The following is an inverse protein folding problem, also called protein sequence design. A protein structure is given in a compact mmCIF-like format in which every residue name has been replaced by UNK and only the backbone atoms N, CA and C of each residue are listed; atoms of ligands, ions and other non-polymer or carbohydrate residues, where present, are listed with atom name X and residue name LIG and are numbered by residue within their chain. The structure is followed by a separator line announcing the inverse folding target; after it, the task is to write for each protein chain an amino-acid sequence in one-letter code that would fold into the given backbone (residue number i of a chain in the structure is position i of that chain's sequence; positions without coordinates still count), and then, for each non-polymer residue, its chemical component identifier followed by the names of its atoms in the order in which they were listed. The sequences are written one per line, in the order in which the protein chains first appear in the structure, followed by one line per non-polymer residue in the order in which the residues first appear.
data_IF_641877785708
#
_entry.id   IF_641877785708
#
_cell.length_a   1.000
_cell.length_b   1.000
_cell.length_c   1.000
_cell.angle_alpha   90.00
_cell.angle_beta   90.00
_cell.angle_gamma   90.00
#
_symmetry.space_group_name_H-M   'P 1'
#
loop_
_entity.id
_entity.type
_entity.pdbx_description
1 polymer ?
#
# COMPACT_ATOMS: atom_id res chain seq x y z
N UNK A 1 9.52 33.89 -25.00
CA UNK A 1 8.11 32.98 -25.44
C UNK A 1 8.32 31.74 -24.37
N UNK A 2 8.39 32.14 -23.10
CA UNK A 2 8.17 31.12 -21.62
C UNK A 2 6.97 30.13 -21.55
N UNK A 3 7.45 29.08 -22.30
CA UNK A 3 6.33 28.17 -21.58
C UNK A 3 6.07 27.76 -20.42
N UNK A 4 4.87 27.90 -19.85
CA UNK A 4 4.08 28.17 -18.49
C UNK A 4 4.06 26.49 -18.71
N UNK A 5 4.97 25.67 -17.83
CA UNK A 5 4.57 24.05 -17.27
C UNK A 5 3.35 24.29 -16.18
N UNK A 6 2.41 23.71 -17.11
CA UNK A 6 0.72 23.12 -17.11
C UNK A 6 0.59 22.77 -15.19
N UNK A 7 0.00 23.24 -14.58
CA UNK A 7 -0.01 22.89 -13.38
C UNK A 7 -1.20 22.08 -13.26
N UNK A 8 -1.46 20.96 -13.54
CA UNK A 8 -2.33 19.88 -13.50
C UNK A 8 -1.75 18.18 -13.69
N UNK A 9 -0.70 18.14 -14.28
CA UNK A 9 -0.46 16.40 -13.93
C UNK A 9 0.67 15.85 -12.53
N UNK A 10 0.05 15.45 -11.67
CA UNK A 10 0.74 14.22 -10.63
C UNK A 10 1.92 13.41 -11.66
N UNK A 11 3.10 13.53 -12.03
CA UNK A 11 3.60 13.18 -12.77
C UNK A 11 4.26 11.68 -11.75
N UNK A 12 4.08 10.37 -11.99
CA UNK A 12 3.99 9.36 -11.50
C UNK A 12 5.76 9.03 -11.59
N UNK A 13 6.36 9.30 -9.99
CA UNK A 13 7.98 9.29 -10.48
C UNK A 13 8.69 7.71 -9.77
N UNK A 14 9.22 7.24 -10.59
CA UNK A 14 9.92 5.75 -10.59
C UNK A 14 10.64 5.88 -9.88
N UNK A 15 11.64 5.57 -8.82
CA UNK A 15 12.97 5.03 -8.59
C UNK A 15 13.08 3.81 -8.87
N UNK A 16 14.37 3.25 -9.45
CA UNK A 16 14.60 1.59 -9.74
C UNK A 16 15.79 1.52 -8.94
N UNK A 17 15.54 0.12 -8.15
CA UNK A 17 16.92 0.16 -7.78
C UNK A 17 17.12 -1.62 -8.28
N UNK A 18 18.71 -1.58 -8.39
CA UNK A 18 19.36 -2.82 -9.37
C UNK A 18 21.03 -2.97 -9.09
N UNK A 19 21.16 -4.19 -8.73
CA UNK A 19 22.05 -4.52 -8.61
C UNK A 19 23.40 -4.91 -10.26
N UNK A 20 24.72 -4.38 -10.73
CA UNK A 20 25.10 -4.24 -11.55
C UNK A 20 24.85 -4.99 -12.76
N UNK A 21 24.55 -6.24 -12.59
CA UNK A 21 24.17 -7.41 -13.17
C UNK A 21 22.68 -7.22 -14.14
N UNK A 22 21.99 -6.12 -13.44
CA UNK A 22 20.45 -6.03 -13.79
C UNK A 22 20.20 -4.74 -14.72
N UNK A 23 21.10 -4.36 -14.76
CA UNK A 23 21.68 -3.00 -15.48
C UNK A 23 20.62 -2.73 -17.07
N UNK A 24 20.69 -3.98 -18.09
CA UNK A 24 19.96 -3.79 -18.57
C UNK A 24 18.91 -4.28 -18.52
N UNK A 25 17.95 -4.95 -17.81
CA UNK A 25 17.04 -4.61 -17.47
C UNK A 25 16.02 -3.85 -16.97
N UNK A 26 16.82 -3.24 -15.89
CA UNK A 26 16.35 -2.04 -15.39
C UNK A 26 16.63 -0.82 -16.42
N UNK A 27 17.12 -0.67 -17.44
CA UNK A 27 16.98 0.30 -18.88
C UNK A 27 16.33 0.01 -19.57
N UNK A 28 16.25 -1.10 -19.99
CA UNK A 28 14.57 -2.03 -20.58
C UNK A 28 13.21 -1.34 -20.50
N UNK A 29 12.99 -1.57 -18.58
CA UNK A 29 11.62 -0.95 -18.09
C UNK A 29 11.83 0.29 -17.99
N UNK A 30 13.16 1.39 -17.39
CA UNK A 30 12.73 2.65 -17.89
C UNK A 30 12.05 3.04 -19.19
N UNK A 31 13.11 2.78 -20.18
CA UNK A 31 12.57 2.96 -21.42
C UNK A 31 11.08 2.57 -21.83
N UNK A 32 10.73 1.44 -21.66
CA UNK A 32 9.21 1.20 -21.59
C UNK A 32 7.98 2.06 -20.75
N UNK A 33 8.50 2.43 -19.96
CA UNK A 33 7.73 2.71 -18.63
C UNK A 33 7.76 4.71 -19.36
N UNK A 34 8.64 5.21 -20.14
CA UNK A 34 8.84 6.25 -20.65
C UNK A 34 8.01 6.40 -21.81
N UNK A 35 8.30 5.54 -22.54
CA UNK A 35 7.30 5.19 -23.81
C UNK A 35 5.79 5.18 -23.80
N UNK A 36 5.51 4.97 -22.35
CA UNK A 36 3.99 5.08 -22.16
C UNK A 36 3.72 6.22 -20.90
N UNK A 37 4.48 7.13 -21.57
CA UNK A 37 4.41 8.54 -20.64
C UNK A 37 4.32 8.97 -19.13
N UNK A 38 4.76 7.57 -18.70
CA UNK A 38 5.43 7.89 -17.11
C UNK A 38 6.68 7.90 -17.01
N UNK A 39 6.97 9.06 -16.14
CA UNK A 39 8.24 9.76 -15.42
C UNK A 39 9.37 8.57 -14.55
N UNK A 40 10.19 7.86 -15.23
CA UNK A 40 10.45 7.37 -14.66
C UNK A 40 12.43 7.61 -14.66
N UNK A 41 12.98 7.36 -13.42
CA UNK A 41 13.97 7.37 -13.07
C UNK A 41 14.94 6.86 -12.90
N UNK A 42 15.98 6.38 -13.43
CA UNK A 42 16.69 5.34 -13.31
C UNK A 42 17.93 6.38 -12.72
N UNK A 43 18.17 5.98 -11.19
CA UNK A 43 19.40 6.57 -10.51
C UNK A 43 20.59 5.57 -10.51
N UNK A 44 21.14 5.79 -11.22
CA UNK A 44 22.54 5.26 -12.07
C UNK A 44 23.49 4.71 -10.27
N UNK A 45 22.80 4.47 -9.39
CA UNK A 45 23.43 3.76 -8.26
C UNK A 45 23.35 2.40 -8.13
N UNK A 46 24.45 1.81 -8.86
CA UNK A 46 24.94 0.37 -8.55
C UNK A 46 24.27 -0.13 -7.24
N UNK A 47 23.95 -1.30 -6.96
CA UNK A 47 24.30 -1.57 -5.25
C UNK A 47 25.68 -2.05 -5.15
N UNK A 48 26.64 -1.34 -4.56
CA UNK A 48 28.25 -1.27 -3.61
C UNK A 48 27.47 -1.35 -2.63
N UNK A 49 28.51 -2.60 -1.62
CA UNK A 49 28.97 -2.93 -0.52
C UNK A 49 29.54 -1.24 0.26
N UNK A 50 28.82 -0.60 0.93
CA UNK A 50 29.35 0.16 1.62
C UNK A 50 29.16 1.51 1.68
N UNK A 51 27.96 2.11 0.59
CA UNK A 51 27.98 3.54 0.00
C UNK A 51 26.56 3.51 1.18
N UNK A 52 26.05 4.70 1.54
CA UNK A 52 25.29 5.32 2.48
C UNK A 52 24.33 5.13 1.81
N UNK A 53 23.30 4.20 1.42
CA UNK A 53 21.91 4.24 0.02
C UNK A 53 20.87 4.57 1.30
N UNK A 54 20.79 5.01 2.47
CA UNK A 54 19.77 5.88 2.85
C UNK A 54 20.03 6.88 2.82
N UNK A 55 20.92 7.60 2.74
CA UNK A 55 21.70 8.77 2.26
C UNK A 55 21.32 9.63 0.62
N UNK A 56 21.57 8.16 -0.10
CA UNK A 56 21.20 8.48 -1.60
C UNK A 56 19.69 8.71 -1.66
N UNK A 57 19.11 7.48 -0.79
CA UNK A 57 17.50 7.37 -1.04
C UNK A 57 16.93 8.94 -0.47
N UNK A 58 17.17 9.18 0.80
CA UNK A 58 16.76 10.32 1.19
C UNK A 58 16.32 11.75 0.03
N UNK A 59 17.98 11.52 -0.76
CA UNK A 59 17.92 12.97 -1.54
C UNK A 59 17.24 12.40 -2.75
N UNK A 60 17.58 11.34 -3.59
CA UNK A 60 16.70 11.06 -4.98
C UNK A 60 15.22 10.98 -4.65
N UNK A 61 14.55 10.75 -3.54
CA UNK A 61 13.46 10.02 -3.47
C UNK A 61 12.41 11.26 -3.21
N UNK A 62 12.81 12.31 -3.04
CA UNK A 62 12.03 13.05 -2.23
C UNK A 62 11.03 13.94 -3.30
N UNK A 63 10.70 13.02 -4.24
CA UNK A 63 9.32 13.62 -5.27
C UNK A 63 8.99 12.39 -5.58
N UNK A 64 9.49 10.85 -5.61
CA UNK A 64 9.05 9.98 -6.32
C UNK A 64 7.68 8.88 -5.46
N UNK A 65 6.74 8.59 -5.98
CA UNK A 65 5.41 7.97 -5.81
C UNK A 65 6.04 6.13 -5.86
N UNK A 66 7.12 5.35 -6.30
CA UNK A 66 7.01 4.52 -6.28
C UNK A 66 8.54 4.03 -6.24
N UNK A 67 9.31 3.00 -5.49
CA UNK A 67 10.15 2.58 -5.53
C UNK A 67 10.38 1.25 -6.39
N UNK A 68 11.28 0.40 -6.84
CA UNK A 68 11.33 -0.23 -7.84
C UNK A 68 12.29 -1.23 -7.44
N UNK A 69 12.38 -2.18 -6.48
CA UNK A 69 13.53 -3.26 -6.49
C UNK A 69 13.57 -4.40 -7.33
N UNK A 70 14.83 -4.60 -8.29
CA UNK A 70 14.60 -5.40 -9.22
C UNK A 70 14.90 -6.63 -8.19
N UNK A 71 14.45 -7.88 -8.59
CA UNK A 71 14.94 -9.27 -7.97
C UNK A 71 15.40 -9.89 -8.76
N UNK A 72 16.52 -10.55 -8.85
CA UNK A 72 17.40 -11.04 -9.19
C UNK A 72 18.46 -12.26 -8.08
N UNK A 73 18.83 -13.65 -8.92
CA UNK A 73 19.49 -14.09 -7.70
C UNK A 73 20.47 -13.47 -7.34
N UNK A 74 21.47 -12.74 -7.77
CA UNK A 74 22.05 -11.34 -7.67
C UNK A 74 22.02 -10.74 -6.63
N UNK A 75 20.58 -10.23 -6.93
CA UNK A 75 20.25 -9.05 -6.45
C UNK A 75 19.85 -9.56 -4.78
N UNK A 76 19.67 -10.43 -4.67
CA UNK A 76 18.98 -11.33 -3.25
C UNK A 76 19.94 -11.42 -2.65
N UNK A 77 21.27 -11.79 -2.91
CA UNK A 77 22.33 -12.50 -2.34
C UNK A 77 23.20 -10.91 -2.06
N UNK A 78 22.98 -9.75 -2.66
CA UNK A 78 23.76 -8.81 -2.42
C UNK A 78 23.68 -8.46 -0.87
N UNK A 79 25.26 -7.57 -0.78
CA UNK A 79 24.86 -7.23 0.54
C UNK A 79 24.01 -6.47 1.34
N UNK A 80 23.07 -5.23 0.05
CA UNK A 80 22.46 -4.85 0.23
C UNK A 80 21.37 -4.92 1.00
N UNK A 81 20.66 -5.97 0.22
CA UNK A 81 18.97 -6.93 1.23
C UNK A 81 19.61 -7.12 2.36
N UNK A 82 20.85 -8.09 2.93
CA UNK A 82 21.51 -8.36 3.86
C UNK A 82 21.83 -7.16 5.08
N UNK A 83 22.54 -6.09 4.70
CA UNK A 83 22.60 -5.27 5.49
C UNK A 83 22.09 -3.86 5.96
N UNK A 84 21.79 -3.20 5.03
CA UNK A 84 20.94 -2.18 4.45
C UNK A 84 19.31 -1.69 4.11
N UNK A 85 18.64 -3.02 3.92
CA UNK A 85 17.20 -3.51 3.30
C UNK A 85 16.20 -2.55 3.95
N UNK A 86 16.48 -3.41 5.80
CA UNK A 86 15.13 -2.79 6.29
C UNK A 86 15.49 -1.29 6.84
N UNK A 87 16.26 -0.55 7.09
CA UNK A 87 16.61 0.64 6.96
C UNK A 87 15.72 1.26 5.80
N UNK A 88 16.10 1.04 4.84
CA UNK A 88 15.33 1.74 3.43
C UNK A 88 13.87 1.41 3.53
N UNK A 89 13.22 -0.03 3.99
CA UNK A 89 11.55 -0.12 4.34
C UNK A 89 11.23 1.01 5.07
N UNK A 90 11.82 1.34 6.19
CA UNK A 90 11.23 2.27 6.92
C UNK A 90 11.60 3.69 6.82
N UNK A 91 12.35 3.93 6.15
CA UNK A 91 12.33 5.24 5.23
C UNK A 91 10.86 5.76 4.00
N UNK A 92 11.20 4.54 3.22
CA UNK A 92 10.18 4.66 2.20
C UNK A 92 8.90 4.47 2.69
N UNK A 93 8.40 3.90 4.05
CA UNK A 93 7.44 4.18 4.64
C UNK A 93 6.87 5.58 5.11
N UNK A 94 8.11 6.38 6.07
CA UNK A 94 8.05 7.35 6.38
C UNK A 94 7.80 8.58 5.42
N UNK A 95 8.29 7.92 3.93
CA UNK A 95 8.30 8.90 3.17
C UNK A 95 6.90 9.06 2.12
N UNK A 96 6.07 8.24 2.61
CA UNK A 96 5.08 7.58 1.61
C UNK A 96 5.41 6.82 0.09
N UNK A 97 6.81 6.50 -0.10
CA UNK A 97 7.11 5.81 -1.26
C UNK A 97 6.36 4.22 -1.48
N UNK A 98 6.04 4.02 -2.22
CA UNK A 98 5.37 2.42 -2.28
C UNK A 98 6.48 1.49 -3.33
N UNK A 99 7.01 0.57 -2.49
CA UNK A 99 7.67 -0.05 -2.71
C UNK A 99 7.42 -1.45 -3.62
N UNK A 100 7.83 -1.41 -4.87
CA UNK A 100 6.97 -2.98 -5.67
C UNK A 100 8.67 -3.16 -6.24
N UNK A 101 8.20 -4.43 -5.54
CA UNK A 101 9.81 -5.38 -6.33
C UNK A 101 8.70 -6.25 -7.19
N UNK A 102 10.09 -6.22 -8.55
CA UNK A 102 9.66 -6.67 -9.69
C UNK A 102 10.93 -7.88 -10.11
N UNK A 103 9.98 -9.10 -10.20
CA UNK A 103 10.73 -10.53 -9.90
C UNK A 103 11.50 -10.44 -11.58
N UNK A 104 12.13 -10.62 -11.84
CA UNK A 104 13.18 -10.58 -12.94
C UNK A 104 12.99 -12.28 -13.67
N UNK A 105 13.67 -12.99 -12.40
CA UNK A 105 14.09 -14.77 -12.59
C UNK A 105 13.42 -15.13 -11.24
N UNK A 106 13.48 -16.78 -11.03
CA UNK A 106 13.32 -17.41 -10.19
C UNK A 106 14.54 -17.27 -9.19
N UNK A 107 14.13 -16.83 -7.87
CA UNK A 107 15.34 -16.70 -6.73
C UNK A 107 14.24 -16.65 -5.29
N UNK A 108 15.73 -16.89 -4.56
CA UNK A 108 14.63 -17.34 -3.32
C UNK A 108 13.92 -15.22 -2.40
N UNK A 109 13.32 -15.35 -2.10
CA UNK A 109 12.89 -14.35 -1.69
C UNK A 109 13.10 -14.30 -0.25
N UNK A 110 13.52 -12.89 0.41
CA UNK A 110 14.14 -12.57 1.34
C UNK A 110 12.52 -12.46 2.18
N UNK A 111 12.64 -12.89 3.85
CA UNK A 111 11.23 -12.79 4.64
C UNK A 111 10.94 -11.54 4.33
N UNK A 112 11.79 -10.66 4.20
CA UNK A 112 11.35 -8.76 4.55
C UNK A 112 10.44 -8.60 3.26
N UNK A 113 10.78 -9.15 2.09
CA UNK A 113 9.67 -9.20 1.30
C UNK A 113 8.97 -10.19 0.90
N UNK A 114 8.47 -10.82 1.91
CA UNK A 114 7.53 -11.95 1.66
C UNK A 114 6.10 -11.12 1.95
N UNK A 115 5.95 -10.33 2.57
CA UNK A 115 4.65 -9.65 2.52
C UNK A 115 4.30 -8.39 1.30
N UNK A 116 4.85 -8.68 0.72
CA UNK A 116 4.92 -7.08 -0.87
C UNK A 116 4.14 -8.49 -1.87
N UNK A 117 3.70 -7.67 -2.40
CA UNK A 117 3.30 -8.31 -4.04
C UNK A 117 4.36 -7.96 -4.96
N UNK A 118 4.95 -9.27 -5.58
CA UNK A 118 5.70 -8.85 -6.80
C UNK A 118 5.14 -8.72 -8.02
N UNK A 119 5.45 -7.75 -8.67
CA UNK A 119 5.27 -7.71 -10.17
C UNK A 119 6.44 -8.44 -11.24
N UNK A 120 5.54 -10.00 -11.55
CA UNK A 120 6.54 -11.03 -12.32
C UNK A 120 6.67 -10.60 -13.50
N UNK A 121 7.90 -10.42 -13.59
CA UNK A 121 8.48 -10.28 -15.33
C UNK A 121 9.14 -11.60 -16.00
N UNK A 122 9.44 -12.30 -15.11
CA UNK A 122 9.68 -13.66 -15.93
C UNK A 122 9.68 -14.28 -17.39
N UNK A 123 8.22 -13.94 -17.50
CA UNK A 123 7.53 -13.99 -19.16
C UNK A 123 8.64 -13.62 -19.96
N UNK A 124 9.25 -11.94 -19.75
CA UNK A 124 9.51 -11.21 -20.79
C UNK A 124 9.42 -9.88 -19.71
N UNK A 125 10.39 -8.97 -20.34
CA UNK A 125 10.26 -7.77 -19.96
C UNK A 125 9.41 -6.62 -20.87
N UNK A 126 9.55 -6.91 -21.86
CA UNK A 126 8.31 -6.58 -22.95
C UNK A 126 6.97 -6.83 -23.14
N UNK A 127 6.71 -7.64 -22.75
CA UNK A 127 5.84 -8.70 -22.64
C UNK A 127 5.12 -8.02 -21.32
N UNK A 128 5.35 -7.87 -20.44
CA UNK A 128 4.64 -7.18 -18.92
C UNK A 128 4.73 -5.52 -18.82
N UNK A 129 5.54 -5.08 -19.83
CA UNK A 129 5.65 -3.19 -19.64
C UNK A 129 4.48 -2.79 -19.78
N UNK A 130 3.16 -3.37 -20.52
CA UNK A 130 1.80 -3.02 -20.58
C UNK A 130 0.99 -2.78 -19.57
N UNK A 131 1.17 -4.14 -19.09
CA UNK A 131 0.37 -4.70 -17.36
C UNK A 131 1.23 -3.65 -16.42
N UNK A 132 2.56 -3.38 -16.29
CA UNK A 132 3.33 -2.65 -15.53
C UNK A 132 2.62 -1.14 -15.41
N UNK A 133 2.85 -0.34 -16.88
CA UNK A 133 2.13 1.05 -16.73
C UNK A 133 0.79 0.71 -16.61
N UNK A 134 0.14 -0.05 -17.02
CA UNK A 134 -1.86 0.12 -16.74
C UNK A 134 -1.76 0.01 -14.99
N UNK A 135 -0.98 -0.83 -14.53
CA UNK A 135 -1.51 -0.94 -12.77
C UNK A 135 -0.43 0.25 -12.13
N UNK A 136 0.44 0.91 -12.51
CA UNK A 136 1.21 2.12 -12.48
C UNK A 136 -0.09 3.58 -12.66
N UNK A 137 -0.77 3.62 -13.60
CA UNK A 137 -1.31 4.77 -14.04
C UNK A 137 -2.47 4.26 -13.40
N UNK A 138 -3.04 2.87 -12.94
CA UNK A 138 -4.39 2.96 -12.21
C UNK A 138 -3.96 3.35 -10.96
N UNK A 139 -2.89 2.98 -10.55
CA UNK A 139 -2.64 3.74 -8.83
C UNK A 139 -2.47 5.17 -8.85
N UNK A 140 -2.26 5.97 -9.91
CA UNK A 140 -1.88 7.37 -10.05
C UNK A 140 -3.82 7.75 -10.48
N UNK A 141 -4.57 6.97 -10.37
CA UNK A 141 -5.71 7.69 -10.44
C UNK A 141 -6.32 7.98 -8.72
N UNK A 142 -5.58 6.64 -7.81
CA UNK A 142 -6.00 6.45 -6.49
C UNK A 142 -5.53 7.75 -5.72
N UNK A 143 -6.06 8.94 -5.86
CA UNK A 143 -6.07 10.03 -5.03
C UNK A 143 -6.95 10.00 -3.90
N UNK A 144 -6.59 9.90 -2.67
CA UNK A 144 -7.90 9.99 -2.02
C UNK A 144 -8.07 11.26 -1.56
N UNK A 145 -7.09 12.28 -1.68
CA UNK A 145 -7.83 13.76 -1.07
C UNK A 145 -9.10 13.89 -2.26
N UNK A 146 -9.48 13.72 -3.15
CA UNK A 146 -10.76 13.50 -4.07
C UNK A 146 -11.48 13.13 -3.34
N UNK A 147 -12.07 12.83 -2.10
CA UNK A 147 -12.96 11.89 -1.57
C UNK A 147 -13.59 12.65 -0.18
N UNK A 148 -14.05 12.24 0.26
CA UNK A 148 -15.10 12.66 1.42
C UNK A 148 -14.92 11.86 2.33
N UNK A 149 -14.89 11.79 3.87
CA UNK A 149 -14.97 11.26 4.87
C UNK A 149 -15.97 10.18 4.68
N UNK A 150 -17.67 10.61 4.33
CA UNK A 150 -18.26 9.58 3.75
C UNK A 150 -17.93 8.53 2.73
N UNK A 151 -17.40 9.37 1.73
CA UNK A 151 -16.98 8.41 0.56
C UNK A 151 -16.32 7.69 0.56
N UNK A 152 -15.05 7.54 1.63
CA UNK A 152 -13.96 7.35 2.14
C UNK A 152 -14.76 5.70 3.00
N UNK A 153 -15.79 5.86 3.92
CA UNK A 153 -15.68 4.47 4.83
C UNK A 153 -17.03 4.06 4.07
N UNK A 154 -17.42 4.93 2.92
CA UNK A 154 -18.32 3.61 1.62
C UNK A 154 -17.56 2.64 0.95
N UNK A 155 -16.54 3.82 0.48
CA UNK A 155 -15.58 2.93 0.09
C UNK A 155 -15.27 1.64 0.91
N UNK A 156 -14.36 1.48 2.41
CA UNK A 156 -14.00 0.74 2.85
C UNK A 156 -14.82 -0.28 3.14
N UNK A 157 -16.14 0.00 3.18
CA UNK A 157 -17.41 -1.15 3.43
C UNK A 157 -17.40 -1.72 2.25
N UNK A 158 -17.23 -1.35 1.15
CA UNK A 158 -17.59 -1.60 -0.39
C UNK A 158 -15.93 -2.90 -0.70
N UNK A 159 -14.85 -2.90 -0.09
CA UNK A 159 -13.79 -3.11 0.32
C UNK A 159 -14.28 -4.60 0.87
N UNK A 160 -14.54 -4.26 1.86
CA UNK A 160 -15.01 -5.66 3.12
C UNK A 160 -15.52 -6.23 2.32
N UNK A 161 -16.41 -5.74 1.40
CA UNK A 161 -17.36 -6.98 1.09
C UNK A 161 -16.99 -7.50 -0.15
N UNK A 162 -15.91 -6.97 -0.86
CA UNK A 162 -15.16 -7.87 -2.06
C UNK A 162 -13.93 -8.54 -0.96
N UNK A 163 -13.82 -8.59 -0.18
CA UNK A 163 -12.65 -9.56 0.81
C UNK A 163 -13.41 -10.50 1.24
N UNK A 164 -15.04 -10.67 1.08
CA UNK A 164 -15.86 -11.68 2.13
C UNK A 164 -16.02 -11.67 2.73
N UNK A 165 -15.97 -9.92 3.65
CA UNK A 165 -16.58 -9.74 4.75
C UNK A 165 -18.35 -9.81 4.73
N UNK A 166 -19.24 -9.90 5.09
CA UNK A 166 -20.55 -10.08 5.76
C UNK A 166 -21.06 -9.44 6.77
N UNK A 167 -22.57 -8.93 6.98
CA UNK A 167 -22.89 -7.94 7.71
C UNK A 167 -22.13 -6.81 8.08
N UNK A 168 -21.66 -6.09 7.07
CA UNK A 168 -21.27 -4.95 6.53
C UNK A 168 -22.39 -3.69 6.70
N UNK A 169 -22.65 -3.38 7.80
CA UNK A 169 -24.12 -2.46 7.90
C UNK A 169 -22.86 -1.24 8.46
N UNK A 170 -22.88 -0.64 7.77
CA UNK A 170 -22.71 0.99 8.16
C UNK A 170 -23.36 1.23 8.70
N UNK A 171 -24.42 1.53 10.35
CA UNK A 171 -25.09 1.57 10.74
C UNK A 171 -25.48 3.45 10.99
N UNK A 172 -26.38 4.05 10.01
CA UNK A 172 -26.56 4.99 9.89
C UNK A 172 -27.28 6.08 10.93
N UNK A 173 -26.78 5.36 12.41
CA UNK A 173 -26.73 5.68 13.51
C UNK A 173 -25.65 5.18 14.09
N UNK A 174 -24.62 5.88 14.45
CA UNK A 174 -24.00 6.07 15.44
C UNK A 174 -24.02 5.32 16.78
N UNK A 175 -23.46 3.80 16.86
CA UNK A 175 -24.32 3.51 18.01
C UNK A 175 -23.66 4.34 19.37
N UNK A 176 -24.43 4.51 20.91
CA UNK A 176 -23.70 5.20 21.49
C UNK A 176 -22.64 5.14 22.09
N UNK A 177 -21.48 4.23 21.30
CA UNK A 177 -19.71 4.45 21.51
C UNK A 177 -19.25 4.93 20.63
N UNK A 178 -20.04 5.03 19.25
CA UNK A 178 -19.04 5.58 17.91
C UNK A 178 -18.62 4.57 17.10
N UNK A 179 -18.33 3.78 16.89
CA UNK A 179 -17.90 2.58 16.31
C UNK A 179 -17.78 2.89 14.94
N UNK A 180 -17.41 3.12 13.92
CA UNK A 180 -17.79 2.88 12.42
C UNK A 180 -18.74 1.35 11.82
N UNK A 181 -17.82 0.48 12.29
CA UNK A 181 -18.56 -0.51 11.92
C UNK A 181 -18.03 -2.09 12.68
N UNK A 182 -18.86 -3.05 12.49
CA UNK A 182 -18.75 -4.71 13.02
C UNK A 182 -19.12 -5.28 12.29
N UNK A 183 -18.13 -5.95 11.67
CA UNK A 183 -18.35 -6.84 10.41
C UNK A 183 -18.12 -8.39 10.13
N UNK A 184 -18.03 -9.21 9.85
CA UNK A 184 -18.33 -10.88 10.29
C UNK A 184 -17.56 -11.48 8.89
N UNK A 185 -16.40 -12.04 9.37
CA UNK A 185 -15.23 -12.94 8.12
C UNK A 185 -16.11 -14.39 8.43
N UNK A 186 -17.03 -15.04 7.43
CA UNK A 186 -16.74 -16.54 7.48
C UNK A 186 -16.31 -17.37 7.13
N UNK A 187 -15.54 -18.14 7.84
CA UNK A 187 -14.32 -19.13 7.77
C UNK A 187 -15.24 -20.85 7.76
N UNK A 188 -14.66 -21.80 7.71
CA UNK A 188 -14.53 -23.15 8.26
C UNK A 188 -13.70 -23.34 8.72
N UNK A 189 -14.04 -24.49 9.80
CA UNK A 189 -12.97 -25.05 10.88
C UNK A 189 -12.57 -26.02 10.61
N UNK A 190 -11.32 -26.84 10.46
CA UNK A 190 -10.98 -27.95 10.30
C UNK A 190 -11.78 -29.28 10.17
N UNK A 191 -13.00 -29.44 10.29
CA UNK A 191 -14.22 -30.13 10.33
C UNK A 191 -15.10 -29.57 9.51
N UNK A 192 -15.25 -28.85 8.99
CA UNK A 192 -16.25 -27.86 7.76
C UNK A 192 -17.61 -27.13 8.31
N UNK A 193 -17.55 -27.41 9.66
CA UNK A 193 -18.38 -25.96 10.10
C UNK A 193 -18.18 -25.06 9.51
N UNK A 194 -19.27 -23.80 9.71
CA UNK A 194 -18.95 -22.31 9.31
C UNK A 194 -18.91 -21.85 10.44
N UNK A 195 -17.73 -21.26 11.17
CA UNK A 195 -17.35 -20.04 12.12
C UNK A 195 -17.68 -19.00 11.49
N UNK A 196 -17.86 -17.93 12.54
CA UNK A 196 -17.55 -16.25 11.85
C UNK A 196 -16.84 -15.74 12.90
N UNK A 197 -15.81 -14.97 12.38
CA UNK A 197 -14.82 -14.07 13.02
C UNK A 197 -15.26 -12.82 12.72
N UNK A 198 -15.54 -12.40 14.19
CA UNK A 198 -15.97 -10.91 14.68
C UNK A 198 -14.76 -9.56 14.37
N UNK A 199 -14.99 -8.79 13.27
CA UNK A 199 -14.31 -7.93 13.72
C UNK A 199 -14.92 -6.27 13.99
N UNK A 200 -14.00 -5.72 15.04
CA UNK A 200 -14.42 -4.52 14.78
C UNK A 200 -13.89 -2.79 14.02
N UNK A 201 -14.44 -2.36 13.24
CA UNK A 201 -13.62 -1.97 12.44
C UNK A 201 -13.60 -0.42 12.90
N UNK A 202 -12.85 0.49 12.74
CA UNK A 202 -12.72 1.61 12.38
C UNK A 202 -11.87 2.42 11.30
N UNK A 203 -12.55 3.43 11.25
CA UNK A 203 -12.08 3.97 9.83
C UNK A 203 -11.52 5.25 10.23
N UNK A 204 -10.40 6.01 10.03
CA UNK A 204 -10.06 7.52 9.89
C UNK A 204 -9.04 7.39 8.45
N UNK A 205 -10.17 9.16 7.89
CA UNK A 205 -9.97 9.71 6.88
C UNK A 205 -9.12 10.99 7.39
N UNK A 206 -7.75 10.82 7.16
CA UNK A 206 -7.02 12.03 7.29
C UNK A 206 -7.09 13.04 6.03
N UNK A 207 -7.83 14.38 5.84
CA UNK A 207 -6.72 15.00 4.64
C UNK A 207 -5.93 15.62 4.73
N UNK A 208 -4.84 16.90 6.00
CA UNK A 208 -3.94 16.89 6.21
C UNK A 208 -3.27 16.87 7.49
N UNK A 209 -3.81 15.96 8.40
CA UNK A 209 -3.12 15.71 9.59
C UNK A 209 -2.12 13.85 9.15
N UNK A 210 -1.43 14.27 9.88
CA UNK A 210 -0.83 12.85 10.29
C UNK A 210 -1.72 11.74 11.13
N UNK A 211 -1.80 10.98 10.82
CA UNK A 211 -2.03 9.25 11.48
C UNK A 211 -1.59 9.62 12.90
N UNK A 212 -2.69 9.66 14.02
CA UNK A 212 -2.08 9.79 15.39
C UNK A 212 -2.46 8.34 15.67
N UNK A 213 -1.78 8.77 17.02
CA UNK A 213 -2.45 7.15 17.74
C UNK A 213 -3.72 7.43 18.90
N UNK A 214 -4.80 8.19 18.68
CA UNK A 214 -5.86 8.25 18.81
C UNK A 214 -6.94 7.13 18.59
N UNK A 215 -7.04 7.44 17.17
CA UNK A 215 -7.81 6.16 16.63
C UNK A 215 -7.78 4.89 17.41
N UNK A 216 -6.02 4.36 17.38
CA UNK A 216 -5.67 3.25 17.74
C UNK A 216 -6.44 2.84 19.27
N UNK A 217 -5.98 4.06 20.24
CA UNK A 217 -5.76 4.00 21.82
C UNK A 217 -7.66 3.82 21.67
N UNK A 218 -8.35 4.41 21.01
CA UNK A 218 -9.92 4.79 20.94
C UNK A 218 -10.20 3.30 20.68
N UNK A 219 -10.05 2.18 19.75
CA UNK A 219 -10.17 1.37 18.89
C UNK A 219 -10.09 0.40 19.98
N UNK A 220 -8.67 0.02 21.29
CA UNK A 220 -8.56 -0.71 22.05
C UNK A 220 -9.65 -0.20 23.12
N UNK A 221 -10.17 0.76 23.86
CA UNK A 221 -10.76 0.95 24.25
C UNK A 221 -12.32 0.55 23.92
N UNK A 222 -12.80 0.14 22.83
CA UNK A 222 -13.61 -0.55 22.12
C UNK A 222 -14.01 -1.88 22.80
N UNK A 223 -13.03 -2.45 22.11
CA UNK A 223 -12.55 -4.05 22.20
C UNK A 223 -12.41 -4.11 23.80
N UNK A 224 -11.98 -3.22 25.40
CA UNK A 224 -12.22 -3.72 26.54
C UNK A 224 -13.84 -3.55 26.74
N UNK A 225 -14.50 -2.71 25.95
CA UNK A 225 -16.24 -2.70 26.14
C UNK A 225 -17.31 -3.94 25.93
N UNK A 226 -16.27 -4.05 24.53
CA UNK A 226 -17.35 -4.80 23.56
C UNK A 226 -17.47 -6.04 24.18
N UNK A 227 -18.00 -7.04 24.42
CA UNK A 227 -17.90 -8.93 24.42
C UNK A 227 -17.77 -9.50 22.96
N UNK A 228 -17.32 -10.42 22.77
CA UNK A 228 -17.45 -11.24 21.60
C UNK A 228 -16.62 -10.32 20.05
N UNK A 229 -15.84 -9.30 20.76
CA UNK A 229 -14.95 -9.26 19.68
C UNK A 229 -13.37 -10.17 19.09
N UNK A 230 -13.47 -10.45 18.39
CA UNK A 230 -11.98 -11.35 17.58
C UNK A 230 -10.95 -10.94 17.16
N UNK A 231 -11.55 -9.84 16.41
CA UNK A 231 -10.20 -8.79 15.91
C UNK A 231 -10.47 -7.56 15.54
N UNK A 232 -9.48 -6.53 15.97
CA UNK A 232 -9.80 -5.31 15.71
C UNK A 232 -9.27 -4.72 14.62
N UNK A 233 -9.63 -3.73 13.74
CA UNK A 233 -9.31 -3.49 12.35
C UNK A 233 -9.31 -1.67 12.30
N UNK A 234 -8.66 -1.36 12.09
CA UNK A 234 -7.96 0.07 11.85
C UNK A 234 -7.78 0.13 10.45
N UNK A 235 -8.68 0.94 9.70
CA UNK A 235 -8.45 1.36 8.16
C UNK A 235 -8.48 2.49 7.75
N UNK A 236 -7.31 3.42 7.29
CA UNK A 236 -6.89 4.90 7.00
C UNK A 236 -6.58 5.01 5.65
N UNK A 237 -6.60 6.32 4.97
CA UNK A 237 -5.99 6.42 3.73
C UNK A 237 -4.62 7.14 3.92
N UNK A 238 -4.06 7.48 5.11
CA UNK A 238 -3.24 7.56 5.83
C UNK A 238 -2.06 6.94 5.98
N UNK A 239 -0.64 7.07 5.68
CA UNK A 239 -0.08 6.28 6.34
C UNK A 239 0.54 6.51 7.53
N UNK A 240 0.67 4.71 8.54
CA UNK A 240 0.92 4.71 9.49
C UNK A 240 3.02 4.37 10.20
N UNK A 241 3.19 5.15 11.12
CA UNK A 241 4.87 5.29 11.23
C UNK A 241 4.98 3.84 12.23
N UNK A 242 6.07 3.24 11.76
CA UNK A 242 6.78 1.62 12.15
C UNK A 242 6.37 2.00 13.86
N UNK A 243 6.56 3.04 14.67
CA UNK A 243 5.46 3.29 16.27
C UNK A 243 3.97 2.86 16.51
N UNK A 244 3.64 3.47 15.23
CA UNK A 244 2.15 3.01 15.65
C UNK A 244 1.58 1.56 15.18
N UNK A 245 2.50 0.41 14.41
CA UNK A 245 2.34 -0.32 14.13
C UNK A 245 2.98 -1.19 15.18
N UNK A 246 4.13 -0.32 16.01
CA UNK A 246 4.76 -1.36 16.81
C UNK A 246 3.88 -1.21 18.14
N UNK A 247 3.06 -0.14 18.28
CA UNK A 247 2.15 0.26 19.46
C UNK A 247 0.77 -0.81 19.38
N UNK A 248 0.23 -0.99 17.77
CA UNK A 248 -0.74 -1.94 18.20
C UNK A 248 -0.40 -3.45 18.48
N UNK A 249 0.94 -4.16 18.28
CA UNK A 249 1.42 -5.26 18.70
C UNK A 249 1.19 -5.41 20.07
N UNK A 250 2.09 -4.29 20.72
CA UNK A 250 2.25 -4.28 22.03
C UNK A 250 0.56 -4.19 22.98
N UNK A 251 -0.63 -2.89 22.33
CA UNK A 251 -1.59 -3.58 22.33
C UNK A 251 -2.49 -4.87 22.56
N UNK A 252 -2.29 -5.40 21.21
CA UNK A 252 -2.73 -7.25 21.15
C UNK A 252 -2.11 -7.68 22.18
N UNK A 253 -1.26 -7.69 22.97
CA UNK A 253 -0.21 -8.58 23.72
C UNK A 253 -1.31 -8.06 25.51
N UNK A 254 -1.62 -7.07 25.14
CA UNK A 254 -2.14 -6.72 26.58
C UNK A 254 -3.48 -6.79 26.60
N UNK A 255 -4.45 -6.57 25.49
CA UNK A 255 -5.71 -7.03 25.27
C UNK A 255 -6.11 -8.49 25.12
N UNK A 256 -5.27 -9.19 24.37
CA UNK A 256 -5.57 -10.40 23.93
C UNK A 256 -6.35 -10.73 22.47
N UNK A 257 -6.81 -8.86 22.07
CA UNK A 257 -7.55 -8.96 20.78
C UNK A 257 -6.48 -8.73 19.77
N UNK A 258 -6.16 -9.35 18.52
CA UNK A 258 -5.35 -8.70 17.44
C UNK A 258 -5.51 -7.90 17.08
N UNK A 259 -4.85 -6.70 17.11
CA UNK A 259 -4.85 -5.24 16.06
C UNK A 259 -4.81 -5.04 15.02
N UNK A 260 -4.86 -5.46 13.76
CA UNK A 260 -4.62 -4.88 12.67
C UNK A 260 -4.78 -3.27 11.59
N UNK A 261 -3.78 -2.93 11.29
CA UNK A 261 -3.79 -1.58 10.60
C UNK A 261 -3.85 -2.09 9.33
N UNK A 262 -4.65 -1.38 8.36
CA UNK A 262 -4.63 -1.02 6.87
C UNK A 262 -4.34 0.11 6.50
N UNK A 263 -3.32 0.55 6.18
CA UNK A 263 -2.57 1.69 6.21
C UNK A 263 -2.96 2.47 4.66
N UNK A 264 -2.93 3.90 3.99
CA UNK A 264 -2.66 4.20 3.00
C UNK A 264 -2.28 3.41 2.21
N UNK A 265 -0.88 2.79 1.99
CA UNK A 265 0.15 2.23 1.11
C UNK A 265 -1.05 0.23 1.18
N UNK A 266 -1.18 -0.14 2.00
CA UNK A 266 -1.84 -1.54 2.28
C UNK A 266 -3.04 -1.51 1.56
N UNK A 267 -3.86 -0.35 1.70
CA UNK A 267 -5.44 0.40 1.22
C UNK A 267 -5.16 0.59 -0.09
N UNK A 268 -4.27 1.26 -0.62
CA UNK A 268 -4.08 1.37 -1.94
C UNK A 268 -3.85 0.30 -2.93
N UNK A 269 -2.75 -0.82 -2.38
CA UNK A 269 -2.88 -2.46 -2.80
C UNK A 269 -3.87 -3.21 -2.98
N UNK A 270 -4.92 -3.15 -2.16
CA UNK A 270 -6.38 -4.09 -1.80
C UNK A 270 -6.70 -3.28 -2.87
N UNK A 271 -6.85 -2.07 -3.29
CA UNK A 271 -8.05 -1.34 -4.10
C UNK A 271 -7.46 -1.80 -5.54
N UNK A 272 -6.27 -1.56 -6.06
CA UNK A 272 -5.78 -2.38 -7.02
C UNK A 272 -6.01 -3.75 -7.92
N UNK A 273 -6.38 -4.42 -6.38
CA UNK A 273 -6.89 -5.70 -7.02
C UNK A 273 -8.77 -5.70 -7.18
N UNK A 274 -8.59 -4.67 -6.92
CA UNK A 274 -10.41 -4.62 -7.07
C UNK A 274 -10.07 -3.35 -7.80
N UNK A 275 -10.16 -3.56 -8.89
CA UNK A 275 -10.01 -1.95 -10.03
C UNK A 275 -11.64 -1.55 -10.44
N UNK A 276 -12.48 -2.45 -10.38
CA UNK A 276 -13.98 -1.67 -10.36
C UNK A 276 -14.26 -0.73 -9.20
N UNK A 277 -13.83 -0.97 -7.80
CA UNK A 277 -14.15 -0.11 -7.26
C UNK A 277 -13.07 0.84 -7.15
N UNK A 278 -11.78 1.09 -7.91
CA UNK A 278 -11.07 2.02 -8.51
C UNK A 278 -11.93 2.96 -9.28
N UNK A 279 -12.13 2.48 -10.47
CA UNK A 279 -13.14 2.86 -11.33
C UNK A 279 -14.70 3.76 -10.62
N UNK A 280 -14.92 2.94 -10.26
CA UNK A 280 -16.22 3.69 -8.95
C UNK A 280 -15.88 4.95 -8.46
N UNK A 281 -14.88 4.67 -7.73
CA UNK A 281 -14.70 6.00 -6.76
C UNK A 281 -13.71 7.14 -7.06
N UNK A 282 -13.07 6.51 -7.93
CA UNK A 282 -11.68 7.78 -8.04
C UNK A 282 -11.94 8.16 -9.84
N UNK A 283 -12.99 7.59 -10.64
CA UNK A 283 -12.88 8.38 -12.09
C UNK A 283 -14.27 9.18 -11.91
N UNK A 284 -13.79 10.81 -12.88
CA UNK A 284 -14.75 11.35 -12.61
C UNK A 284 -16.12 10.69 -13.61
N UNK A 285 -17.42 11.33 -13.04
CA UNK A 285 -18.38 10.81 -13.70
C UNK A 285 -18.59 12.08 -14.71
N UNK A 286 -18.10 11.64 -16.13
CA UNK A 286 -18.87 12.58 -17.38
C UNK A 286 -20.22 12.86 -16.94
N UNK A 287 -20.14 14.64 -16.40
CA UNK A 287 -21.18 15.11 -16.24
C UNK A 287 -21.67 15.28 -17.64
N UNK A 288 -22.56 14.45 -18.22
CA UNK A 288 -23.37 14.79 -19.30
C UNK A 288 -24.10 16.10 -18.99
N UNK A 289 -23.54 16.86 -19.27
CA UNK A 289 -24.04 18.65 -19.61
C UNK A 289 -24.51 18.30 -20.81
N UNK A 290 -26.10 18.51 -20.62
CA UNK A 290 -27.21 18.97 -21.45
C UNK A 290 -27.36 20.05 -22.21
#
# INVERSE_FOLDING_TARGET
MTYLKDQSSTTTQIFISYVGSDIVAAKAIVEGLRSRNLDVWLDEYELKAGENWVDSIRNAISASSYFFLLLSKDSVNSPFINTEFISILKELQIRNITLIPILLENCEIPQPLAVYQFFDMRSGIEENLDQLANTLKSASKIDFEKLTPKTFDQLVIDLLKKLGFVNSKLNSQINELGIDAIVEFPQKDPFGSEIREIYLVETKFYRHSRPDLRALRQLVEYTKILSEIDQALLITNGQLTSTAHDWANDATKNTGIPIRIIDGTELKRLLLQNTDLVSQYFTPILSNAS
#
